data_IF_635273909291
#
_entry.id   IF_635273909291
#
_cell.length_a   1.000
_cell.length_b   1.000
_cell.length_c   1.000
_cell.angle_alpha   90.00
_cell.angle_beta   90.00
_cell.angle_gamma   90.00
#
_symmetry.space_group_name_H-M   'P 1'
#
loop_
_entity.id
_entity.type
_entity.pdbx_description
1 polymer ?
#
# COMPACT_ATOMS: atom_id res chain seq x y z
N UNK A 1 -30.76 -20.96 -17.31
CA UNK A 1 -29.96 -20.09 -16.32
C UNK A 1 -28.75 -21.06 -15.55
N UNK A 2 -28.84 -22.38 -15.72
CA UNK A 2 -27.85 -22.92 -14.77
C UNK A 2 -26.01 -23.06 -15.61
N UNK A 3 -26.38 -23.10 -16.80
CA UNK A 3 -24.72 -22.85 -17.60
C UNK A 3 -23.88 -21.76 -16.97
N UNK A 4 -24.78 -20.57 -16.69
CA UNK A 4 -24.55 -19.09 -16.46
C UNK A 4 -23.67 -19.27 -14.86
N UNK A 5 -24.24 -19.88 -14.17
CA UNK A 5 -23.72 -20.50 -12.28
C UNK A 5 -22.90 -21.10 -12.76
N UNK A 6 -23.02 -22.23 -13.50
CA UNK A 6 -21.71 -23.34 -13.62
C UNK A 6 -20.41 -22.41 -13.94
N UNK A 7 -20.19 -21.90 -15.00
CA UNK A 7 -19.44 -21.20 -15.50
C UNK A 7 -18.89 -19.67 -14.34
N UNK A 8 -19.91 -19.57 -13.58
CA UNK A 8 -19.56 -18.66 -12.41
C UNK A 8 -18.29 -19.63 -11.04
N UNK A 9 -19.15 -20.44 -10.96
CA UNK A 9 -18.22 -21.26 -9.71
C UNK A 9 -17.53 -21.74 -10.63
N UNK A 10 -16.72 -22.20 -11.86
CA UNK A 10 -15.35 -22.64 -12.09
C UNK A 10 -14.32 -21.35 -11.99
N UNK A 11 -15.24 -19.92 -12.66
CA UNK A 11 -13.82 -18.72 -12.47
C UNK A 11 -13.99 -18.55 -11.09
N UNK A 12 -14.76 -18.99 -9.96
CA UNK A 12 -14.71 -18.66 -8.67
C UNK A 12 -13.49 -19.54 -7.85
N UNK A 13 -13.52 -20.59 -8.20
CA UNK A 13 -12.68 -21.74 -7.90
C UNK A 13 -11.24 -21.45 -8.28
N UNK A 14 -11.04 -21.46 -9.52
CA UNK A 14 -10.44 -21.37 -10.11
C UNK A 14 -9.22 -19.74 -9.67
N UNK A 15 -9.64 -18.77 -9.28
CA UNK A 15 -9.29 -17.48 -8.62
C UNK A 15 -9.15 -17.94 -7.31
N UNK A 16 -9.46 -18.61 -6.63
CA UNK A 16 -9.55 -19.39 -4.93
C UNK A 16 -8.12 -20.06 -5.43
N UNK A 17 -8.46 -20.90 -6.01
CA UNK A 17 -6.60 -21.63 -6.34
C UNK A 17 -5.37 -20.72 -6.35
N UNK A 18 -5.59 -19.64 -7.61
CA UNK A 18 -4.71 -18.89 -7.80
C UNK A 18 -4.44 -18.02 -6.30
N UNK A 19 -5.74 -17.16 -5.61
CA UNK A 19 -5.19 -17.02 -4.53
C UNK A 19 -4.18 -17.57 -3.64
N UNK A 20 -4.53 -19.02 -3.33
CA UNK A 20 -3.65 -19.95 -2.57
C UNK A 20 -2.21 -20.22 -2.70
N UNK A 21 -2.32 -20.25 -4.24
CA UNK A 21 -0.98 -20.64 -4.79
C UNK A 21 0.04 -19.27 -4.66
N UNK A 22 -0.52 -18.07 -4.96
CA UNK A 22 -0.17 -17.10 -4.41
C UNK A 22 0.54 -16.86 -2.82
N UNK A 23 -0.32 -16.80 -2.02
CA UNK A 23 -0.41 -16.76 -0.65
C UNK A 23 0.89 -17.63 -0.14
N UNK A 24 0.63 -18.90 -1.17
CA UNK A 24 1.74 -19.97 -0.29
C UNK A 24 2.91 -20.45 -0.52
N UNK A 25 2.83 -19.82 -1.91
CA UNK A 25 4.26 -19.50 -2.73
C UNK A 25 5.36 -18.04 -1.80
N UNK A 26 4.01 -17.13 -2.11
CA UNK A 26 4.71 -15.79 -1.08
C UNK A 26 5.12 -16.22 0.35
N UNK A 27 4.39 -17.32 1.19
CA UNK A 27 4.93 -18.24 2.36
C UNK A 27 6.23 -18.46 2.21
N UNK A 28 6.33 -18.95 0.85
CA UNK A 28 7.72 -20.52 1.06
C UNK A 28 9.18 -19.48 0.93
N UNK A 29 8.19 -18.81 -0.87
CA UNK A 29 9.80 -18.30 -0.79
C UNK A 29 10.29 -17.06 0.43
N UNK A 30 9.64 -16.48 1.37
CA UNK A 30 10.04 -15.78 2.15
C UNK A 30 10.61 -16.59 3.27
N UNK A 31 10.34 -17.86 3.85
CA UNK A 31 10.56 -18.65 4.83
C UNK A 31 11.98 -19.18 3.79
N UNK A 32 12.36 -19.01 2.92
CA UNK A 32 13.24 -19.58 2.10
C UNK A 32 14.31 -18.38 2.11
N UNK A 33 14.14 -17.19 2.08
CA UNK A 33 15.00 -16.27 1.78
C UNK A 33 15.27 -15.44 3.28
N UNK A 34 14.45 -16.10 4.35
CA UNK A 34 14.81 -15.77 5.58
C UNK A 34 15.64 -16.62 6.26
N UNK A 35 15.25 -18.34 6.11
CA UNK A 35 16.09 -19.04 6.91
C UNK A 35 17.69 -19.51 5.99
N UNK A 36 17.22 -19.66 4.85
CA UNK A 36 18.77 -19.65 3.43
C UNK A 36 19.27 -18.65 3.29
N UNK A 37 18.83 -17.73 2.85
CA UNK A 37 19.73 -16.54 2.19
C UNK A 37 20.27 -15.91 3.56
N UNK A 38 19.67 -15.60 4.10
CA UNK A 38 20.23 -15.00 5.61
C UNK A 38 21.49 -15.47 6.15
N UNK A 39 20.89 -16.82 6.36
CA UNK A 39 22.45 -17.58 7.06
C UNK A 39 23.51 -17.75 6.09
N UNK A 40 23.27 -17.95 4.46
CA UNK A 40 23.97 -18.39 3.95
C UNK A 40 25.02 -16.98 3.24
N UNK A 41 24.21 -16.02 3.50
CA UNK A 41 25.23 -14.62 3.60
C UNK A 41 26.17 -14.13 4.48
N UNK A 42 25.67 -14.36 5.98
CA UNK A 42 26.67 -14.91 7.23
C UNK A 42 27.86 -15.41 7.30
N UNK A 43 27.53 -16.50 6.55
CA UNK A 43 28.21 -17.53 6.47
C UNK A 43 29.56 -17.25 5.42
N UNK A 44 29.22 -16.82 4.34
CA UNK A 44 30.04 -16.91 3.06
C UNK A 44 30.69 -15.26 3.07
N UNK A 45 30.41 -14.27 3.61
CA UNK A 45 30.71 -12.85 3.67
C UNK A 45 31.26 -12.47 4.79
N UNK A 46 31.00 -13.46 6.25
CA UNK A 46 32.25 -12.70 7.57
C UNK A 46 30.81 -11.64 8.25
N UNK A 47 31.82 -11.27 8.97
CA UNK A 47 30.87 -9.28 9.20
C UNK A 47 31.07 -8.72 8.81
N UNK A 48 31.22 -8.53 7.67
CA UNK A 48 30.86 -7.23 6.71
C UNK A 48 29.78 -7.06 6.04
N UNK A 49 29.46 -8.10 5.92
CA UNK A 49 27.61 -7.87 5.33
C UNK A 49 26.87 -8.00 6.34
N UNK A 50 26.88 -7.84 7.90
CA UNK A 50 26.24 -8.07 8.48
C UNK A 50 25.35 -6.55 8.57
N UNK A 51 25.78 -5.71 8.09
CA UNK A 51 24.45 -4.36 7.60
C UNK A 51 23.39 -5.06 6.41
N UNK A 52 24.48 -5.39 5.26
CA UNK A 52 23.62 -5.74 3.76
C UNK A 52 22.18 -6.67 4.80
N UNK A 53 22.99 -8.10 5.42
CA UNK A 53 21.75 -8.81 6.15
C UNK A 53 20.68 -7.95 6.42
N UNK A 54 21.21 -7.17 7.79
CA UNK A 54 20.29 -6.56 8.77
C UNK A 54 19.05 -5.86 7.34
N UNK A 55 19.58 -5.19 6.43
CA UNK A 55 18.71 -4.43 5.24
C UNK A 55 18.12 -5.04 4.74
N UNK A 56 18.22 -6.23 4.14
CA UNK A 56 17.66 -7.30 3.90
C UNK A 56 16.52 -8.16 4.92
N UNK A 57 16.69 -8.28 5.38
CA UNK A 57 15.81 -8.52 7.06
C UNK A 57 14.62 -7.96 7.11
N UNK A 58 15.51 -6.59 7.37
CA UNK A 58 14.38 -5.49 7.20
C UNK A 58 12.92 -5.05 5.92
N UNK A 59 13.92 -5.32 5.09
CA UNK A 59 13.34 -5.76 3.62
C UNK A 59 11.88 -6.81 3.66
N UNK A 60 12.48 -7.46 4.02
CA UNK A 60 11.74 -8.94 3.65
C UNK A 60 10.35 -8.65 5.10
N UNK A 61 10.61 -8.11 6.04
CA UNK A 61 9.56 -8.21 7.21
C UNK A 61 8.64 -6.63 6.68
N UNK A 62 8.79 -6.03 6.15
CA UNK A 62 8.15 -4.54 5.33
C UNK A 62 7.29 -5.70 4.25
N UNK A 63 7.96 -6.57 3.52
CA UNK A 63 7.74 -7.78 2.42
C UNK A 63 6.37 -8.30 2.70
N UNK A 64 6.69 -8.87 3.82
CA UNK A 64 5.63 -9.77 4.95
C UNK A 64 3.98 -9.26 4.88
N UNK A 65 4.41 -7.78 5.33
CA UNK A 65 2.96 -6.99 6.44
C UNK A 65 2.85 -6.85 4.62
N UNK A 66 3.09 -6.60 3.34
CA UNK A 66 2.92 -6.03 2.42
C UNK A 66 1.81 -7.60 1.33
N UNK A 67 2.55 -8.57 1.58
CA UNK A 67 1.86 -9.81 1.11
C UNK A 67 0.33 -10.02 0.87
N UNK A 68 -0.38 -9.90 2.40
CA UNK A 68 -1.44 -10.10 2.50
C UNK A 68 -2.30 -9.42 1.54
N UNK A 69 -2.35 -7.70 1.76
CA UNK A 69 -3.41 -6.86 1.10
C UNK A 69 -2.61 -7.11 -0.46
N UNK A 70 -1.77 -7.15 -0.61
CA UNK A 70 -1.41 -7.33 -2.10
C UNK A 70 -2.09 -8.55 -2.76
N UNK A 71 -2.15 -9.72 -2.18
CA UNK A 71 -3.14 -10.94 -2.09
C UNK A 71 -4.98 -10.40 -1.86
N UNK A 72 -4.66 -10.17 -1.11
CA UNK A 72 -6.25 -9.50 -1.15
C UNK A 72 -6.91 -8.38 -2.41
N UNK A 73 -5.88 -7.61 -2.77
CA UNK A 73 -5.61 -6.53 -4.09
C UNK A 73 -5.99 -7.30 -4.99
N UNK A 74 -5.05 -8.07 -5.86
CA UNK A 74 -5.38 -9.15 -6.58
C UNK A 74 -6.79 -9.95 -6.79
N UNK A 75 -6.99 -11.06 -5.66
CA UNK A 75 -8.25 -11.70 -5.94
C UNK A 75 -9.45 -11.28 -5.39
N UNK A 76 -9.39 -10.57 -4.11
CA UNK A 76 -10.95 -9.90 -3.48
C UNK A 76 -11.52 -8.92 -4.37
N UNK A 77 -12.75 -9.21 -4.97
CA UNK A 77 -13.06 -8.06 -5.66
C UNK A 77 -14.03 -7.28 -4.68
N UNK A 78 -14.36 -7.69 -3.31
CA UNK A 78 -14.82 -6.84 -2.34
C UNK A 78 -13.89 -5.49 -1.83
N UNK A 79 -12.74 -6.33 -1.36
CA UNK A 79 -11.46 -5.66 -1.44
C UNK A 79 -10.90 -4.79 -2.36
N UNK A 80 -10.74 -4.60 -3.57
CA UNK A 80 -10.84 -3.70 -4.45
C UNK A 80 -11.67 -2.66 -4.31
N UNK A 81 -13.32 -2.93 -4.44
CA UNK A 81 -13.29 -1.88 -4.44
C UNK A 81 -13.42 -0.80 -3.24
N UNK A 82 -13.45 -1.65 -1.80
CA UNK A 82 -13.07 -0.80 -1.15
C UNK A 82 -11.92 0.10 -0.89
N UNK A 83 -10.66 -0.09 -1.45
CA UNK A 83 -9.41 0.09 -2.03
C UNK A 83 -9.57 1.46 -2.68
N UNK A 84 -10.60 1.19 -3.96
CA UNK A 84 -10.39 2.15 -4.66
C UNK A 84 -11.31 3.54 -3.92
N UNK A 85 -12.42 3.19 -3.06
CA UNK A 85 -13.45 4.40 -2.89
C UNK A 85 -12.88 5.07 -1.77
N UNK A 86 -11.97 4.36 -0.92
CA UNK A 86 -10.93 5.03 -0.12
C UNK A 86 -9.69 6.05 -0.93
N UNK A 87 -9.53 5.47 -2.24
CA UNK A 87 -8.35 6.36 -2.98
C UNK A 87 -9.30 7.63 -3.13
N UNK A 88 -10.60 7.42 -3.88
CA UNK A 88 -11.27 8.72 -4.39
C UNK A 88 -11.20 9.34 -3.33
N UNK A 89 -11.92 9.20 -2.35
CA UNK A 89 -11.87 9.54 -0.74
C UNK A 89 -10.67 10.90 -0.18
N UNK A 90 -9.95 9.61 -0.78
CA UNK A 90 -8.13 10.47 -0.23
C UNK A 90 -7.79 11.33 -1.49
N UNK A 91 -8.02 11.61 -2.54
CA UNK A 91 -7.71 12.31 -3.39
C UNK A 91 -8.74 13.64 -2.97
N UNK A 92 -10.09 13.24 -3.20
CA UNK A 92 -10.98 14.25 -3.10
C UNK A 92 -10.41 15.35 -1.43
N UNK A 93 -10.37 14.54 -0.61
CA UNK A 93 -9.80 15.37 0.81
C UNK A 93 -8.57 16.54 0.46
N UNK A 94 -6.96 15.52 0.21
CA UNK A 94 -6.08 16.17 -1.05
C UNK A 94 -6.80 17.58 -1.85
N UNK A 95 -7.29 17.47 -3.00
CA UNK A 95 -8.08 18.31 -3.58
C UNK A 95 -8.63 19.64 -2.92
N UNK A 96 -9.59 19.16 -1.93
CA UNK A 96 -10.00 20.25 -0.70
C UNK A 96 -9.00 21.07 -0.29
N UNK A 97 -8.00 20.09 0.42
CA UNK A 97 -7.30 20.45 1.46
C UNK A 97 -6.23 21.54 0.49
N UNK A 98 -5.99 21.31 -0.46
CA UNK A 98 -5.48 22.44 -1.60
C UNK A 98 -6.17 23.56 -1.62
N UNK A 99 -7.22 23.11 -2.05
CA UNK A 99 -8.30 24.29 -2.72
C UNK A 99 -8.26 25.49 -1.36
N UNK A 100 -8.90 24.87 -0.22
CA UNK A 100 -8.95 25.68 0.74
C UNK A 100 -7.28 26.39 1.17
N UNK A 101 -6.37 25.85 0.86
CA UNK A 101 -4.69 26.36 1.13
C UNK A 101 -4.67 27.90 0.06
N UNK A 102 -5.51 27.64 -1.16
CA UNK A 102 -5.44 28.71 -1.69
C UNK A 102 -6.66 29.82 -1.82
N UNK A 103 -7.27 29.55 -0.70
CA UNK A 103 -8.47 30.66 -0.52
C UNK A 103 -8.01 31.06 0.69
N UNK A 104 -7.14 30.96 1.48
CA UNK A 104 -6.66 31.36 2.51
C UNK A 104 -5.96 32.52 2.49
N UNK A 105 -4.53 32.68 1.36
CA UNK A 105 -3.90 33.66 0.41
C UNK A 105 -4.59 34.96 0.43
N UNK A 106 -6.11 35.15 -0.15
CA UNK A 106 -7.04 35.57 -0.99
C UNK A 106 -7.41 36.70 -0.14
N UNK A 107 -8.26 35.90 1.16
CA UNK A 107 -8.76 37.08 2.20
C UNK A 107 -7.78 37.52 3.41
N UNK A 108 -6.83 38.01 3.11
CA UNK A 108 -5.93 38.70 3.86
C UNK A 108 -6.28 40.63 3.60
N UNK A 109 -7.41 40.78 4.42
CA UNK A 109 -8.32 41.97 4.43
C UNK A 109 -7.56 43.13 4.39
N UNK A 110 -6.98 44.11 3.26
CA UNK A 110 -7.12 45.18 3.40
C UNK A 110 -7.45 46.17 4.40
N UNK A 111 -6.48 46.31 5.63
CA UNK A 111 -7.05 47.25 6.60
C UNK A 111 -6.02 48.57 6.28
N UNK A 112 -6.07 49.11 5.84
CA UNK A 112 -5.57 50.79 5.86
C UNK A 112 -5.86 51.24 6.65
N UNK A 113 -5.52 51.16 7.90
CA UNK A 113 -5.76 52.37 8.90
C UNK A 113 -5.77 53.52 8.66
N UNK A 114 -7.45 53.99 8.38
CA UNK A 114 -7.55 55.58 8.28
C UNK A 114 -7.90 56.22 9.92
N UNK A 115 -6.45 57.05 10.30
CA UNK A 115 -6.84 57.88 10.94
C UNK A 115 -6.40 59.08 11.29
N UNK A 116 -7.07 60.15 11.30
CA UNK A 116 -6.80 61.76 10.83
C UNK A 116 -6.72 62.47 11.99
N UNK A 117 -5.19 62.76 11.59
CA UNK A 117 -4.86 63.94 12.84
C UNK A 117 -4.79 65.25 11.81
N UNK A 118 -6.02 66.41 12.59
CA UNK A 118 -6.28 67.48 12.45
C UNK A 118 -5.14 68.11 13.46
N UNK A 119 -4.54 69.39 12.96
CA UNK A 119 -3.76 70.29 13.26
C UNK A 119 -3.72 71.70 12.92
#
# INVERSE_FOLDING_TARGET
HERKCAIATNKYERMMLNQAVFVCGAMEIQIICFNYLSKLAIKLAGKEVAISVNILTNCLVIFTASVLPTANLIFVKRFRKRVKQAFVELLFKIKTAKRMSTVVPIIAPITVKKTHQIS
#
